data_IF_283624989980
#
_entry.id   IF_283624989980
#
_cell.length_a   1.000
_cell.length_b   1.000
_cell.length_c   1.000
_cell.angle_alpha   90.00
_cell.angle_beta   90.00
_cell.angle_gamma   90.00
#
_symmetry.space_group_name_H-M   'P 1'
#
loop_
_entity.id
_entity.type
_entity.pdbx_description
1 polymer ?
#
# COMPACT_ATOMS: atom_id res chain seq x y z
N UNK A 1 78.58 -35.69 -15.80
CA UNK A 1 77.31 -35.01 -16.28
C UNK A 1 76.07 -35.60 -15.78
N UNK A 2 75.67 -34.71 -15.21
CA UNK A 2 74.80 -35.02 -14.30
C UNK A 2 73.30 -33.75 -14.82
N UNK A 3 72.54 -34.81 -15.17
CA UNK A 3 71.20 -33.85 -15.56
C UNK A 3 70.57 -33.59 -14.41
N UNK A 4 70.45 -32.19 -14.09
CA UNK A 4 69.16 -31.87 -13.01
C UNK A 4 67.75 -31.60 -14.26
N UNK A 5 67.22 -32.57 -13.56
CA UNK A 5 65.88 -32.14 -14.02
C UNK A 5 64.53 -31.22 -13.27
N UNK A 6 64.42 -29.79 -13.29
CA UNK A 6 63.71 -29.30 -12.96
C UNK A 6 62.13 -29.78 -12.89
N UNK A 7 61.60 -29.94 -12.36
CA UNK A 7 59.77 -30.24 -12.22
C UNK A 7 59.29 -28.63 -11.73
N UNK A 8 58.61 -28.15 -12.87
CA UNK A 8 57.85 -27.18 -12.97
C UNK A 8 56.53 -27.35 -12.18
N UNK A 9 56.24 -27.52 -10.67
CA UNK A 9 54.58 -27.99 -10.51
C UNK A 9 53.70 -26.65 -10.21
N UNK A 10 53.31 -26.48 -11.72
CA UNK A 10 51.94 -25.32 -12.05
C UNK A 10 51.08 -25.59 -10.25
N UNK A 11 50.98 -24.79 -9.88
CA UNK A 11 49.65 -25.12 -8.97
C UNK A 11 48.50 -24.39 -9.35
N UNK A 12 47.64 -24.79 -10.30
CA UNK A 12 46.22 -24.10 -10.60
C UNK A 12 45.04 -23.73 -9.46
N UNK A 13 45.49 -22.81 -9.24
CA UNK A 13 44.34 -21.98 -8.42
C UNK A 13 43.37 -21.75 -8.85
N UNK A 14 42.23 -23.29 -8.38
CA UNK A 14 41.07 -22.59 -9.07
C UNK A 14 40.65 -21.97 -7.84
N UNK A 15 40.15 -20.22 -7.97
CA UNK A 15 39.22 -19.14 -7.57
C UNK A 15 37.74 -20.19 -7.72
N UNK A 16 37.44 -20.33 -6.85
CA UNK A 16 36.05 -20.84 -6.47
C UNK A 16 35.34 -19.50 -6.15
N UNK A 17 34.91 -18.09 -7.32
CA UNK A 17 33.95 -17.66 -7.06
C UNK A 17 32.56 -17.94 -6.76
N UNK A 18 32.70 -17.73 -5.38
CA UNK A 18 31.28 -18.28 -4.19
C UNK A 18 30.67 -17.23 -4.90
N UNK A 19 29.84 -17.39 -5.97
CA UNK A 19 28.11 -16.45 -5.86
C UNK A 19 27.67 -16.30 -5.25
N UNK A 20 27.86 -14.73 -4.65
CA UNK A 20 27.11 -13.77 -3.66
C UNK A 20 25.74 -13.99 -3.95
N UNK A 21 25.08 -14.68 -2.61
CA UNK A 21 23.43 -14.55 -2.69
C UNK A 21 23.16 -13.23 -3.19
N UNK A 22 22.06 -13.49 -5.29
CA UNK A 22 21.80 -12.33 -5.50
C UNK A 22 20.56 -11.43 -4.32
N UNK A 23 20.71 -10.33 -4.16
CA UNK A 23 20.62 -9.74 -3.04
C UNK A 23 18.85 -10.24 -3.51
N UNK A 24 17.56 -10.52 -2.64
CA UNK A 24 16.76 -10.86 -2.83
C UNK A 24 16.04 -8.95 -3.02
N UNK A 25 14.89 -9.25 -4.10
CA UNK A 25 14.61 -8.39 -4.73
C UNK A 25 13.22 -7.96 -3.63
N UNK A 26 13.56 -6.68 -2.48
CA UNK A 26 12.82 -5.89 -1.99
C UNK A 26 11.31 -5.85 -2.45
N UNK A 27 10.02 -6.01 -2.33
CA UNK A 27 9.06 -5.33 -2.81
C UNK A 27 8.83 -4.11 -1.89
N UNK A 28 8.15 -3.44 -2.97
CA UNK A 28 7.80 -1.56 -3.04
C UNK A 28 6.89 -1.27 -2.80
N UNK A 29 6.07 -0.83 -1.35
CA UNK A 29 4.87 -0.54 -1.20
C UNK A 29 4.99 0.81 -0.77
N UNK A 30 3.65 1.88 -1.22
CA UNK A 30 3.40 3.02 -1.56
C UNK A 30 2.14 3.24 -0.70
N UNK A 31 2.68 4.00 0.30
CA UNK A 31 0.76 4.68 1.76
C UNK A 31 1.10 5.66 1.22
N UNK A 32 -0.77 6.08 0.70
CA UNK A 32 -1.00 7.43 0.82
C UNK A 32 -2.20 7.49 1.90
N UNK A 33 -1.25 8.89 2.39
CA UNK A 33 -2.44 9.17 3.71
C UNK A 33 -2.98 10.30 3.38
N UNK A 34 -4.70 9.90 2.97
CA UNK A 34 -4.95 10.95 1.99
C UNK A 34 -5.24 12.17 2.81
N UNK A 35 -5.77 13.44 2.20
CA UNK A 35 -5.72 14.71 3.02
C UNK A 35 -4.40 15.27 3.06
N UNK A 36 -4.66 16.73 3.90
CA UNK A 36 -3.50 17.00 4.32
C UNK A 36 -3.36 18.54 4.33
N UNK A 37 -2.82 19.39 5.28
CA UNK A 37 -2.57 20.66 4.90
C UNK A 37 -4.03 21.58 5.49
N UNK A 38 -4.48 22.35 4.47
CA UNK A 38 -5.85 22.96 4.14
C UNK A 38 -6.93 21.68 4.38
N UNK A 39 -6.72 20.80 3.74
CA UNK A 39 -7.58 20.04 3.40
C UNK A 39 -8.32 18.82 4.44
N UNK A 40 -8.78 19.37 5.39
CA UNK A 40 -8.97 18.41 6.39
C UNK A 40 -9.56 17.40 6.26
N UNK A 41 -10.16 16.83 4.86
CA UNK A 41 -11.08 15.56 4.70
C UNK A 41 -12.51 15.87 5.60
N UNK A 42 -12.72 14.62 5.95
CA UNK A 42 -14.43 14.46 7.31
C UNK A 42 -13.71 14.75 8.56
N UNK A 43 -14.50 15.88 9.06
CA UNK A 43 -14.53 16.37 10.11
C UNK A 43 -15.04 14.92 11.16
N UNK A 44 -14.00 14.97 12.03
CA UNK A 44 -14.03 14.02 13.36
C UNK A 44 -14.96 14.43 14.67
N UNK A 45 -13.85 15.72 14.81
CA UNK A 45 -14.10 16.37 15.75
C UNK A 45 -14.21 18.18 15.32
N UNK A 46 -14.24 18.90 15.92
CA UNK A 46 -14.17 20.55 15.77
C UNK A 46 -12.67 20.94 16.09
N UNK A 47 -11.92 19.85 16.10
CA UNK A 47 -10.26 20.03 16.13
C UNK A 47 -9.62 19.31 15.61
N UNK A 48 -10.00 18.03 14.57
CA UNK A 48 -9.62 16.57 14.43
C UNK A 48 -10.19 16.34 13.30
N UNK A 49 -9.61 16.08 11.88
CA UNK A 49 -9.91 15.78 11.13
C UNK A 49 -9.75 14.35 9.81
N UNK A 50 -10.34 13.96 9.05
CA UNK A 50 -9.29 12.44 8.62
C UNK A 50 -8.13 12.62 8.45
N UNK A 51 -7.93 13.70 7.90
CA UNK A 51 -6.23 13.91 7.31
C UNK A 51 -5.01 13.93 9.00
N UNK A 52 -5.53 13.57 10.23
CA UNK A 52 -4.91 13.94 11.26
C UNK A 52 -4.78 11.92 11.52
N UNK A 53 -6.02 11.35 11.63
CA UNK A 53 -6.42 10.25 11.85
C UNK A 53 -5.48 8.94 10.19
N UNK A 54 -5.67 9.56 9.33
CA UNK A 54 -5.04 8.80 8.00
C UNK A 54 -3.20 9.06 8.08
N UNK A 55 -2.89 10.05 8.90
CA UNK A 55 -1.50 10.39 8.83
C UNK A 55 -0.70 9.30 10.17
N UNK A 56 -1.96 9.32 11.68
CA UNK A 56 -1.48 8.49 12.88
C UNK A 56 -1.41 6.94 12.57
N UNK A 57 -2.08 6.73 11.43
CA UNK A 57 -2.37 5.68 10.89
C UNK A 57 -0.83 5.00 9.85
N UNK A 58 -0.76 5.64 9.08
CA UNK A 58 0.55 5.48 8.16
C UNK A 58 1.43 5.86 9.01
N UNK A 59 1.74 6.24 9.97
CA UNK A 59 2.94 6.58 10.72
C UNK A 59 2.97 5.12 11.61
N UNK A 60 2.14 4.75 11.86
CA UNK A 60 1.76 3.82 12.83
C UNK A 60 2.44 2.30 11.66
N UNK A 61 1.63 2.69 10.92
CA UNK A 61 1.74 1.48 9.58
C UNK A 61 3.44 1.00 9.32
N UNK A 62 3.83 2.40 9.18
CA UNK A 62 5.51 2.39 9.26
C UNK A 62 6.48 1.97 9.49
N UNK A 63 5.92 1.57 10.89
CA UNK A 63 6.91 1.19 12.30
C UNK A 63 6.13 -0.48 11.85
N UNK A 64 5.68 -1.37 11.83
CA UNK A 64 5.13 -2.26 11.14
C UNK A 64 5.13 -2.52 10.55
N UNK A 65 5.37 -2.20 9.38
CA UNK A 65 6.51 -2.32 7.89
C UNK A 65 7.78 -2.63 7.86
N UNK A 66 8.76 -1.72 8.79
CA UNK A 66 9.85 -1.58 9.19
C UNK A 66 10.50 -2.68 9.98
N UNK A 67 9.52 -3.56 10.16
CA UNK A 67 10.14 -5.08 11.07
C UNK A 67 10.60 -6.26 9.59
N UNK A 68 9.99 -5.60 8.73
CA UNK A 68 10.01 -6.32 7.74
C UNK A 68 11.02 -6.09 6.62
N UNK A 69 12.57 -6.84 6.25
CA UNK A 69 13.44 -6.42 5.87
C UNK A 69 13.69 -6.43 3.87
N UNK A 70 11.93 -7.05 3.68
CA UNK A 70 12.15 -7.30 2.31
C UNK A 70 11.15 -6.76 1.97
N UNK A 71 10.76 -5.56 2.87
CA UNK A 71 10.06 -4.34 2.28
C UNK A 71 10.73 -3.17 2.26
N UNK A 72 9.90 -2.42 0.85
CA UNK A 72 10.30 -0.66 1.05
C UNK A 72 9.19 0.16 1.43
N UNK A 73 9.28 1.11 2.08
CA UNK A 73 7.88 1.51 2.39
C UNK A 73 8.16 2.92 1.90
N UNK A 74 7.42 3.52 1.24
CA UNK A 74 7.23 5.01 0.68
C UNK A 74 5.69 5.64 1.36
N UNK A 75 6.08 7.38 1.75
CA UNK A 75 4.54 7.64 1.60
C UNK A 75 4.48 8.89 0.91
N UNK A 76 3.05 9.48 0.39
CA UNK A 76 2.92 10.60 -0.44
C UNK A 76 2.81 12.05 0.86
N UNK A 77 2.52 11.47 2.02
CA UNK A 77 3.34 12.67 3.06
C UNK A 77 3.59 11.79 4.68
N UNK A 78 3.80 12.24 5.11
CA UNK A 78 4.65 12.08 6.12
C UNK A 78 4.51 12.75 7.89
N UNK A 79 3.99 14.00 7.14
CA UNK A 79 3.57 15.05 7.73
C UNK A 79 2.38 15.80 7.51
N UNK A 80 1.95 17.08 8.50
CA UNK A 80 0.57 17.29 8.19
C UNK A 80 0.95 18.21 6.93
N UNK A 81 0.85 17.86 5.81
CA UNK A 81 1.26 18.89 4.59
C UNK A 81 0.15 18.76 3.60
N UNK A 82 -0.20 19.88 3.05
CA UNK A 82 -1.22 19.44 1.84
C UNK A 82 -0.15 19.15 0.94
N UNK A 83 -0.75 18.00 -0.66
CA UNK A 83 0.33 17.16 -1.10
C UNK A 83 -1.01 17.22 -2.15
N UNK A 84 -0.92 17.51 -3.67
CA UNK A 84 -1.91 17.61 -4.12
C UNK A 84 -2.60 16.26 -5.03
N UNK A 85 -3.36 15.96 -5.48
CA UNK A 85 -3.85 14.80 -5.99
C UNK A 85 -2.16 14.55 -7.17
N UNK A 86 -1.90 15.43 -8.17
CA UNK A 86 -1.21 15.26 -9.38
C UNK A 86 0.17 14.92 -8.68
N UNK A 87 0.78 16.01 -7.64
CA UNK A 87 1.89 15.39 -6.79
C UNK A 87 1.86 14.18 -6.43
N UNK A 88 0.73 13.67 -5.39
CA UNK A 88 0.86 12.46 -5.13
C UNK A 88 0.80 11.06 -6.35
N UNK A 89 0.12 11.21 -7.27
CA UNK A 89 0.62 10.43 -8.71
C UNK A 89 1.55 10.91 -9.07
N UNK A 90 2.38 11.67 -9.28
CA UNK A 90 3.73 12.08 -9.64
C UNK A 90 4.88 11.15 -9.25
N UNK A 91 4.67 11.66 -7.67
CA UNK A 91 5.61 10.57 -6.77
C UNK A 91 5.07 8.73 -6.42
N UNK A 92 4.43 8.68 -6.80
CA UNK A 92 3.69 7.08 -6.92
C UNK A 92 4.61 6.49 -8.29
N UNK A 93 3.88 7.47 -9.61
CA UNK A 93 4.61 6.85 -10.60
C UNK A 93 6.01 6.86 -10.97
N UNK A 94 6.58 7.83 -10.12
CA UNK A 94 8.58 7.70 -9.76
C UNK A 94 8.88 6.55 -9.44
N UNK A 95 8.34 6.17 -8.22
CA UNK A 95 8.80 4.97 -7.21
C UNK A 95 8.10 3.72 -7.57
N UNK A 96 7.20 3.95 -8.71
CA UNK A 96 6.30 2.90 -9.41
C UNK A 96 6.63 1.70 -8.26
N UNK A 97 5.72 1.37 -7.06
CA UNK A 97 5.46 0.66 -6.17
C UNK A 97 5.06 -1.01 -6.89
N UNK A 98 5.39 -2.12 -6.18
CA UNK A 98 4.17 -3.26 -6.28
C UNK A 98 2.69 -3.59 -5.84
N UNK A 99 2.75 -2.46 -4.75
CA UNK A 99 1.42 -2.00 -4.18
C UNK A 99 1.40 -0.46 -4.11
N UNK A 100 0.15 -0.09 -4.07
CA UNK A 100 -0.35 0.94 -3.30
C UNK A 100 -1.85 1.04 -2.54
N UNK A 101 -1.46 1.76 -1.19
CA UNK A 101 -2.58 1.61 -0.15
C UNK A 101 -3.14 3.16 0.07
N UNK A 102 -4.45 3.56 -0.32
CA UNK A 102 -4.55 4.99 -0.09
C UNK A 102 -5.32 5.10 1.64
N UNK A 103 -5.54 5.69 2.79
CA UNK A 103 -5.74 5.29 3.56
C UNK A 103 -6.78 6.51 3.78
N UNK A 104 -8.11 6.08 4.25
CA UNK A 104 -9.39 7.08 4.22
C UNK A 104 -10.49 7.08 5.83
N UNK A 105 -10.84 7.73 5.76
CA UNK A 105 -12.15 7.74 7.26
C UNK A 105 -12.85 8.09 6.42
N UNK A 106 -14.35 7.17 6.37
CA UNK A 106 -15.58 7.19 6.22
C UNK A 106 -16.68 8.05 6.69
N UNK A 107 -17.23 9.18 5.99
CA UNK A 107 -18.29 9.44 6.85
C UNK A 107 -19.84 9.49 6.31
N UNK A 108 -19.99 8.08 7.17
CA UNK A 108 -21.45 7.58 7.07
C UNK A 108 -22.98 8.42 7.39
N UNK A 109 -24.26 7.92 6.41
CA UNK A 109 -25.17 8.53 7.14
C UNK A 109 -26.07 8.27 8.17
N UNK A 110 -25.77 9.07 9.09
CA UNK A 110 -26.29 8.85 10.61
C UNK A 110 -25.41 7.81 11.56
N UNK A 111 -25.23 7.86 12.78
CA UNK A 111 -25.14 6.91 13.94
C UNK A 111 -24.25 5.60 13.68
N UNK A 112 -25.53 4.80 12.53
CA UNK A 112 -24.99 3.56 12.74
C UNK A 112 -24.84 3.38 11.61
N UNK A 113 -24.23 3.77 10.96
CA UNK A 113 -22.74 3.38 9.97
C UNK A 113 -21.41 2.95 10.53
N UNK A 114 -21.29 1.75 10.01
CA UNK A 114 -20.14 1.36 10.75
C UNK A 114 -19.46 0.12 9.74
N UNK A 115 -17.76 0.05 9.99
CA UNK A 115 -17.21 -0.85 9.66
C UNK A 115 -16.04 -0.39 8.32
N UNK A 116 -15.79 -1.21 7.63
CA UNK A 116 -14.98 -0.51 6.57
C UNK A 116 -15.26 -1.02 5.36
N UNK A 117 -15.02 0.10 4.00
CA UNK A 117 -14.95 -0.13 2.64
C UNK A 117 -13.96 -0.31 1.87
N UNK A 118 -13.61 -1.28 1.34
CA UNK A 118 -12.59 -1.43 0.50
C UNK A 118 -12.65 -1.31 -1.43
N UNK A 119 -12.13 0.15 -1.91
CA UNK A 119 -12.68 0.22 -3.15
C UNK A 119 -11.06 -0.32 -4.05
N UNK A 120 -11.34 -0.61 -5.23
CA UNK A 120 -10.34 -1.05 -6.01
C UNK A 120 -10.85 -0.53 -8.00
N UNK A 121 -9.53 -0.26 -8.41
CA UNK A 121 -9.89 0.32 -9.82
C UNK A 121 -10.29 -0.48 -10.47
N UNK A 122 -11.22 0.06 -11.48
CA UNK A 122 -12.64 -0.92 -12.48
C UNK A 122 -12.02 -1.69 -13.31
N UNK A 123 -12.68 -2.70 -14.05
CA UNK A 123 -12.37 -2.93 -14.99
C UNK A 123 -12.90 -1.69 -16.38
N UNK A 124 -12.46 -1.01 -16.94
CA UNK A 124 -12.62 -0.60 -18.05
C UNK A 124 -13.45 -1.08 -18.92
N UNK A 125 -15.01 -0.69 -18.89
CA UNK A 125 -15.43 -1.43 -20.54
C UNK A 125 -14.79 -1.44 -21.30
N UNK A 126 -14.58 -2.53 -22.54
CA UNK A 126 -14.25 -2.45 -23.82
C UNK A 126 -14.54 -0.93 -24.64
N UNK A 127 -15.73 -0.65 -24.33
CA UNK A 127 -16.34 0.64 -25.61
C UNK A 127 -15.48 2.29 -24.84
N UNK A 128 -14.90 2.31 -23.74
CA UNK A 128 -13.80 3.37 -23.49
C UNK A 128 -12.66 3.41 -24.14
N UNK A 129 -12.87 4.42 -25.56
CA UNK A 129 -12.33 4.53 -25.80
C UNK A 129 -10.44 4.91 -26.01
N UNK A 130 -10.64 5.38 -24.19
CA UNK A 130 -9.42 6.10 -23.99
C UNK A 130 -8.31 5.47 -23.50
N UNK A 131 -7.21 6.03 -24.72
CA UNK A 131 -5.87 5.07 -25.39
C UNK A 131 -5.32 4.65 -23.33
N UNK A 132 -4.84 3.43 -23.60
CA UNK A 132 -3.97 2.94 -22.36
C UNK A 132 -2.71 3.87 -22.02
N UNK A 133 -2.16 4.18 -21.04
CA UNK A 133 -1.48 5.09 -20.35
C UNK A 133 -0.17 4.34 -21.41
N UNK A 134 0.49 5.80 -21.51
CA UNK A 134 1.63 5.73 -22.66
C UNK A 134 2.83 4.66 -22.70
N UNK A 135 2.74 3.66 -23.11
CA UNK A 135 3.39 2.14 -23.02
C UNK A 135 3.02 1.27 -22.12
N UNK A 136 1.48 0.85 -21.24
CA UNK A 136 1.11 -0.12 -21.35
C UNK A 136 0.17 -1.07 -22.18
N UNK A 137 0.65 -2.52 -22.06
CA UNK A 137 0.05 -3.13 -22.85
C UNK A 137 -1.28 -3.68 -21.69
N UNK A 138 -2.20 -4.01 -22.21
CA UNK A 138 -3.56 -4.78 -22.02
C UNK A 138 -3.51 -5.66 -20.89
N UNK A 139 -2.45 -6.65 -21.52
CA UNK A 139 -2.18 -7.93 -20.44
C UNK A 139 -1.28 -7.42 -19.04
N UNK A 140 -0.82 -5.77 -19.17
CA UNK A 140 0.15 -5.45 -18.09
C UNK A 140 -1.10 -4.64 -17.24
N UNK A 141 -2.19 -3.92 -17.55
CA UNK A 141 -3.63 -3.53 -17.07
C UNK A 141 -4.29 -4.41 -16.37
N UNK A 142 -4.16 -5.57 -17.16
CA UNK A 142 -5.56 -6.40 -15.94
C UNK A 142 -4.46 -7.34 -15.51
N UNK A 143 -3.51 -7.81 -15.28
CA UNK A 143 -2.56 -7.66 -14.45
C UNK A 143 -2.66 -6.73 -12.72
N UNK A 144 -2.52 -5.65 -12.95
CA UNK A 144 -2.50 -4.57 -11.98
C UNK A 144 -4.04 -5.00 -11.47
N UNK A 145 -5.13 -4.56 -12.10
CA UNK A 145 -6.00 -5.38 -12.19
C UNK A 145 -6.68 -6.29 -11.30
N UNK A 146 -6.41 -7.35 -11.63
CA UNK A 146 -6.66 -8.98 -11.08
C UNK A 146 -5.48 -8.56 -9.58
N UNK A 147 -4.12 -8.17 -9.62
CA UNK A 147 -3.30 -8.08 -8.16
C UNK A 147 -4.38 -7.16 -7.21
N UNK A 148 -5.01 -5.57 -7.74
CA UNK A 148 -5.98 -4.83 -6.92
C UNK A 148 -6.90 -5.67 -6.28
N UNK A 149 -7.36 -6.44 -7.06
CA UNK A 149 -8.53 -7.50 -6.57
C UNK A 149 -7.81 -8.53 -5.73
N UNK A 150 -7.32 -9.12 -5.81
CA UNK A 150 -6.60 -9.87 -4.74
C UNK A 150 -6.02 -9.28 -3.36
N UNK A 151 -5.37 -8.23 -3.89
CA UNK A 151 -5.04 -7.17 -2.55
C UNK A 151 -6.40 -6.52 -1.60
N UNK A 152 -7.29 -6.23 -2.85
CA UNK A 152 -8.49 -5.79 -1.99
C UNK A 152 -9.25 -7.51 -1.07
N UNK A 153 -9.26 -7.84 -1.10
CA UNK A 153 -9.69 -9.66 -0.83
C UNK A 153 -9.11 -9.79 0.46
N UNK A 154 -7.77 -9.77 0.32
CA UNK A 154 -6.45 -9.82 1.82
C UNK A 154 -6.93 -8.78 2.49
N UNK A 155 -6.74 -7.19 2.11
CA UNK A 155 -7.02 -6.31 2.97
C UNK A 155 -8.38 -6.40 3.85
N UNK A 156 -9.97 -6.70 2.79
CA UNK A 156 -11.19 -7.61 3.71
C UNK A 156 -10.61 -8.23 4.49
N UNK A 157 -10.44 -9.63 4.31
CA UNK A 157 -10.30 -10.42 5.51
C UNK A 157 -9.26 -10.51 6.62
N UNK A 158 -8.23 -9.35 6.60
CA UNK A 158 -7.32 -8.84 7.59
C UNK A 158 -8.52 -7.76 8.38
N UNK A 159 -8.88 -7.08 7.43
CA UNK A 159 -9.89 -5.97 8.30
C UNK A 159 -10.95 -6.53 9.08
N UNK A 160 -12.05 -7.49 8.16
CA UNK A 160 -12.81 -8.52 9.10
C UNK A 160 -12.23 -9.03 10.30
N UNK A 161 -11.20 -9.30 10.63
CA UNK A 161 -10.77 -9.50 12.37
C UNK A 161 -11.02 -8.34 13.10
N UNK A 162 -10.85 -6.58 12.88
CA UNK A 162 -11.23 -5.47 13.58
C UNK A 162 -12.07 -5.23 13.40
N UNK A 163 -13.08 -5.17 12.74
CA UNK A 163 -14.55 -5.22 12.02
C UNK A 163 -15.68 -6.44 12.30
N UNK A 164 -15.60 -6.95 12.97
CA UNK A 164 -15.97 -8.31 12.80
C UNK A 164 -17.43 -8.34 12.54
N UNK A 165 -17.70 -8.70 11.30
CA UNK A 165 -19.34 -8.86 11.11
C UNK A 165 -20.03 -6.99 9.91
N UNK A 166 -19.23 -6.30 10.05
CA UNK A 166 -19.18 -4.91 9.42
C UNK A 166 -18.30 -4.21 8.21
N UNK A 167 -17.79 -5.51 7.79
CA UNK A 167 -17.27 -5.38 6.76
C UNK A 167 -18.09 -5.04 5.22
N UNK A 168 -18.06 -3.85 4.40
CA UNK A 168 -19.47 -3.34 3.90
C UNK A 168 -18.86 -4.06 2.20
N UNK A 169 -17.86 -4.87 2.33
CA UNK A 169 -17.82 -5.01 0.72
C UNK A 169 -16.39 -5.07 -0.01
N UNK A 170 -16.28 -5.22 -0.94
CA UNK A 170 -15.43 -4.73 -2.08
C UNK A 170 -16.08 -4.06 -3.53
N UNK A 171 -15.38 -2.96 -3.58
CA UNK A 171 -16.51 -2.13 -4.54
C UNK A 171 -15.15 -1.47 -5.82
N UNK A 172 -15.93 -1.65 -6.66
CA UNK A 172 -14.97 -1.38 -8.10
C UNK A 172 -15.25 0.06 -8.20
N UNK A 173 -14.29 0.67 -7.66
CA UNK A 173 -14.89 2.11 -8.24
C UNK A 173 -13.64 3.15 -8.47
N UNK A 174 -13.86 4.26 -9.72
CA UNK A 174 -12.97 4.68 -10.10
C UNK A 174 -12.87 5.83 -9.37
N UNK A 175 -11.79 5.75 -8.53
CA UNK A 175 -11.10 7.11 -7.42
C UNK A 175 -9.93 7.72 -7.98
N UNK A 176 -9.89 9.34 -7.72
CA UNK A 176 -8.71 9.84 -8.02
C UNK A 176 -8.01 9.65 -8.15
N UNK A 177 -7.12 8.78 -7.01
CA UNK A 177 -5.72 8.46 -6.67
C UNK A 177 -5.37 7.49 -7.95
N UNK A 178 -6.30 6.20 -7.64
CA UNK A 178 -6.27 5.27 -8.55
C UNK A 178 -5.97 5.68 -10.53
N UNK A 179 -6.59 6.57 -10.90
CA UNK A 179 -6.48 6.91 -12.37
C UNK A 179 -5.04 6.67 -12.76
N UNK A 180 -5.56 6.29 -14.45
CA UNK A 180 -3.96 6.13 -14.79
C UNK A 180 -3.21 5.26 -14.36
N UNK A 181 -3.19 4.64 -13.20
CA UNK A 181 -1.98 4.36 -12.92
C UNK A 181 -1.93 2.17 -13.05
N UNK A 182 -0.57 2.27 -13.16
CA UNK A 182 -0.23 0.79 -13.48
C UNK A 182 0.00 0.09 -12.26
N UNK A 183 0.03 0.07 -11.40
CA UNK A 183 0.04 -0.34 -9.87
C UNK A 183 -0.93 -1.05 -9.34
N UNK A 184 -1.08 -2.67 -8.38
CA UNK A 184 -1.68 -3.36 -7.54
C UNK A 184 -2.13 -2.24 -6.74
N UNK A 185 -3.81 -1.69 -6.65
CA UNK A 185 -4.14 -0.45 -5.71
C UNK A 185 -5.29 -0.67 -4.71
N UNK A 186 -5.51 -0.25 -3.61
CA UNK A 186 -6.73 -0.21 -3.20
C UNK A 186 -6.70 0.66 -2.75
N UNK A 187 -8.34 1.74 -2.20
CA UNK A 187 -8.18 2.82 -1.49
C UNK A 187 -9.21 2.09 0.44
N UNK A 188 -8.90 2.42 1.49
CA UNK A 188 -9.60 1.60 2.34
C UNK A 188 -9.95 2.73 2.85
N UNK A 189 -11.46 2.78 3.25
CA UNK A 189 -12.07 3.55 4.27
C UNK A 189 -12.64 2.48 5.53
N UNK A 190 -11.64 3.08 6.30
CA UNK A 190 -11.54 2.28 7.71
C UNK A 190 -12.53 3.44 8.90
N UNK A 191 -13.75 2.61 9.23
CA UNK A 191 -14.00 2.83 9.96
C UNK A 191 -15.20 4.16 9.04
N UNK A 192 -15.98 4.49 10.41
CA UNK A 192 -17.20 6.11 10.13
C UNK A 192 -16.96 6.71 10.97
N UNK A 193 -16.67 7.69 10.86
CA UNK A 193 -16.78 9.06 11.83
C UNK A 193 -18.11 9.47 12.33
N UNK A 194 -19.40 9.16 12.18
CA UNK A 194 -20.05 9.49 12.42
C UNK A 194 -21.01 8.52 13.41
N UNK A 195 -19.86 6.85 13.40
CA UNK A 195 -20.26 6.19 14.46
C UNK A 195 -19.33 6.61 15.60
N UNK A 196 -20.28 6.77 16.77
CA UNK A 196 -19.71 7.25 18.34
C UNK A 196 -18.70 5.92 18.40
N UNK A 197 -18.69 4.72 18.28
CA UNK A 197 -18.04 3.92 19.03
C UNK A 197 -16.47 3.89 17.99
N UNK A 198 -16.78 3.71 16.86
CA UNK A 198 -15.64 3.79 15.64
C UNK A 198 -15.15 5.04 16.22
N UNK A 199 -15.50 6.23 15.57
CA UNK A 199 -15.01 7.24 15.83
C UNK A 199 -13.48 7.15 16.96
N UNK A 200 -14.35 7.10 18.49
CA UNK A 200 -13.58 6.40 19.74
C UNK A 200 -12.46 5.47 19.30
N UNK A 201 -12.21 5.04 18.79
CA UNK A 201 -11.26 3.89 18.29
C UNK A 201 -10.34 4.31 17.04
N UNK A 202 -10.65 5.46 16.36
CA UNK A 202 -10.15 6.17 15.85
C UNK A 202 -9.36 7.31 15.95
N UNK A 203 -9.78 7.61 17.11
CA UNK A 203 -8.91 8.65 17.68
C UNK A 203 -8.07 8.37 19.04
N UNK A 204 -8.35 6.83 19.29
CA UNK A 204 -7.19 6.88 20.08
C UNK A 204 -5.79 5.74 19.75
N UNK A 205 -4.99 6.33 20.52
CA UNK A 205 -3.64 6.13 20.36
C UNK A 205 -3.57 4.18 20.03
N UNK A 206 -4.58 3.31 20.99
CA UNK A 206 -4.37 2.33 20.42
C UNK A 206 -4.97 1.74 19.41
N UNK A 207 -6.31 2.09 19.26
CA UNK A 207 -6.99 2.12 18.35
C UNK A 207 -6.19 2.08 16.43
N UNK A 208 -5.58 3.11 16.67
CA UNK A 208 -4.53 3.60 15.13
C UNK A 208 -3.59 2.56 15.32
N UNK A 209 -2.57 2.68 16.20
CA UNK A 209 -1.83 1.40 16.39
C UNK A 209 -2.48 -0.13 16.11
N UNK A 210 -3.71 -0.60 16.32
CA UNK A 210 -4.25 -1.91 15.94
C UNK A 210 -4.72 -2.16 14.42
N UNK A 211 -5.12 -1.31 14.24
CA UNK A 211 -5.62 -0.69 12.44
C UNK A 211 -4.05 -1.14 11.55
N UNK A 212 -2.91 -0.15 11.91
CA UNK A 212 -1.92 -0.35 11.39
C UNK A 212 -1.57 -1.57 11.48
N UNK A 213 -1.37 -2.60 12.19
CA UNK A 213 -1.02 -4.11 12.83
C UNK A 213 -1.79 -4.85 11.78
N UNK A 214 -3.09 -4.26 11.52
CA UNK A 214 -4.16 -5.30 10.77
C UNK A 214 -3.97 -5.14 9.20
N UNK A 215 -3.53 -3.84 9.01
CA UNK A 215 -3.14 -3.45 7.57
C UNK A 215 -1.78 -4.06 7.24
N UNK A 216 -0.86 -3.84 8.06
CA UNK A 216 0.69 -4.08 7.80
C UNK A 216 0.81 -6.24 7.63
N UNK A 217 -0.23 -6.32 8.80
CA UNK A 217 -0.53 -8.17 8.20
C UNK A 217 -1.31 -8.21 6.58
N UNK A 218 -2.25 -7.58 6.46
CA UNK A 218 -2.38 -7.30 4.98
C UNK A 218 -1.73 -7.82 3.85
N UNK A 219 -0.82 -6.53 3.84
CA UNK A 219 0.46 -6.43 3.17
C UNK A 219 1.20 -7.29 3.00
N UNK A 220 1.90 -7.94 4.14
CA UNK A 220 2.70 -8.82 3.74
C UNK A 220 2.14 -10.19 3.44
N UNK A 221 0.81 -10.70 3.98
CA UNK A 221 0.23 -11.53 3.46
C UNK A 221 0.12 -11.76 1.70
N UNK A 222 0.12 -10.13 1.19
CA UNK A 222 0.13 -10.15 -0.25
C UNK A 222 1.02 -10.66 -1.05
N UNK A 223 2.52 -10.45 -0.34
CA UNK A 223 4.03 -10.62 -0.72
C UNK A 223 4.07 -12.09 -1.01
N UNK A 224 3.19 -13.14 0.12
CA UNK A 224 3.93 -14.35 0.44
C UNK A 224 3.14 -15.24 -0.60
#
# INVERSE_FOLDING_TARGET
KILVLAAILSAMIISAAADAPAAEKKHTVVIDAAHGGQDAGVKITDKIGEKDITLAIALELRKELAKDENLTVFFTRDTDKEVSLEDRQKEITKVKPDILLSLHINAGFGKNAAGFEIYYPGFKKVTDQRKPSKGSSRDVQNKYLNDSVKLAQIMQKSLDTLFPRKGRGLREAETPILEGMDVAAVVVEIGFASNPEERKKLLSAAGQSEIARTLAKGIKIFFR
#
